data_IF_990265676992
#
_entry.id   IF_990265676992
#
_cell.length_a   1.000
_cell.length_b   1.000
_cell.length_c   1.000
_cell.angle_alpha   90.00
_cell.angle_beta   90.00
_cell.angle_gamma   90.00
#
_symmetry.space_group_name_H-M   'P 1'
#
loop_
_entity.id
_entity.type
_entity.pdbx_description
1 polymer ?
#
# COMPACT_ATOMS: atom_id res chain seq x y z
N UNK A 1 -23.76 2.90 12.28
CA UNK A 1 -24.86 3.33 13.64
C UNK A 1 -25.90 4.45 13.23
N UNK A 2 -24.88 5.19 13.07
CA UNK A 2 -25.67 7.09 12.51
C UNK A 2 -26.60 6.46 11.87
N UNK A 3 -26.70 6.29 10.26
CA UNK A 3 -27.44 6.01 9.15
C UNK A 3 -29.09 5.55 10.03
N UNK A 4 -28.95 5.08 10.75
CA UNK A 4 -29.68 3.95 11.45
C UNK A 4 -30.98 4.79 12.18
N UNK A 5 -29.78 5.34 13.31
CA UNK A 5 -30.52 6.40 14.45
C UNK A 5 -31.22 7.70 13.37
N UNK A 6 -31.10 7.92 12.63
CA UNK A 6 -31.66 8.90 12.12
C UNK A 6 -33.19 7.98 11.39
N UNK A 7 -32.87 7.29 10.45
CA UNK A 7 -33.58 6.20 10.04
C UNK A 7 -35.06 6.31 11.19
N UNK A 8 -34.61 5.68 12.20
CA UNK A 8 -35.64 5.39 12.96
C UNK A 8 -35.89 6.28 13.73
N UNK A 9 -35.42 7.83 13.62
CA UNK A 9 -35.48 8.60 14.51
C UNK A 9 -34.89 8.52 15.96
N UNK A 10 -33.96 7.83 16.28
CA UNK A 10 -33.30 7.40 17.85
C UNK A 10 -32.43 8.41 18.09
N UNK A 11 -32.74 9.20 19.44
CA UNK A 11 -31.02 9.77 19.76
C UNK A 11 -29.86 8.76 19.80
N UNK A 12 -28.69 9.44 19.49
CA UNK A 12 -27.55 8.82 19.47
C UNK A 12 -26.41 9.65 20.42
N UNK A 13 -25.43 8.52 21.10
CA UNK A 13 -24.24 9.10 21.58
C UNK A 13 -23.59 8.56 21.31
N UNK A 14 -22.46 9.27 20.95
CA UNK A 14 -21.03 9.21 20.13
C UNK A 14 -19.86 9.35 20.80
N UNK A 15 -19.21 8.56 20.99
CA UNK A 15 -17.84 9.19 21.75
C UNK A 15 -16.78 8.33 20.68
N UNK A 16 -15.54 9.26 21.12
CA UNK A 16 -14.33 8.71 20.43
C UNK A 16 -13.19 8.94 21.22
N UNK A 17 -12.22 8.20 21.21
CA UNK A 17 -10.49 8.19 22.00
C UNK A 17 -9.41 8.41 20.82
N UNK A 18 -8.24 9.01 21.09
CA UNK A 18 -6.84 9.09 20.02
C UNK A 18 -6.16 9.53 21.19
N UNK A 19 -5.31 8.56 22.16
CA UNK A 19 -4.65 8.81 23.18
C UNK A 19 -5.13 9.24 24.48
N UNK A 20 -4.92 10.85 24.27
CA UNK A 20 -4.89 11.27 25.88
C UNK A 20 -6.10 12.42 24.69
N UNK A 21 -6.33 12.54 23.63
CA UNK A 21 -7.88 13.58 23.14
C UNK A 21 -9.00 12.53 23.52
N UNK A 22 -10.42 12.91 23.15
CA UNK A 22 -11.19 12.42 23.31
C UNK A 22 -12.62 13.44 22.75
N UNK A 23 -13.29 13.32 22.26
CA UNK A 23 -14.50 13.48 21.88
C UNK A 23 -15.71 13.28 22.07
N UNK A 24 -16.72 13.66 22.41
CA UNK A 24 -18.49 13.12 22.48
C UNK A 24 -19.09 14.05 21.37
N UNK A 25 -20.21 13.44 20.89
CA UNK A 25 -21.06 14.11 20.23
C UNK A 25 -22.39 13.84 20.31
N UNK A 26 -23.63 14.34 20.51
CA UNK A 26 -24.84 14.41 20.95
C UNK A 26 -25.85 14.25 19.90
N UNK A 27 -26.22 13.64 18.88
CA UNK A 27 -27.72 13.60 17.85
C UNK A 27 -28.80 13.09 18.81
N UNK A 28 -30.13 14.46 18.28
CA UNK A 28 -31.15 14.29 18.66
C UNK A 28 -31.55 14.42 17.54
N UNK A 29 -32.89 13.66 17.06
CA UNK A 29 -33.76 13.51 16.09
C UNK A 29 -34.36 15.17 15.92
N UNK A 30 -34.51 15.54 15.13
CA UNK A 30 -35.23 17.13 14.75
C UNK A 30 -34.44 17.93 15.17
N UNK A 31 -33.17 17.77 15.72
CA UNK A 31 -32.90 19.00 16.82
C UNK A 31 -31.06 19.02 16.37
N UNK A 32 -30.91 18.49 16.12
CA UNK A 32 -28.71 18.73 15.70
C UNK A 32 -28.66 17.88 14.80
N UNK A 33 -27.31 18.32 13.98
CA UNK A 33 -26.73 17.55 12.70
C UNK A 33 -26.51 15.89 13.24
N UNK A 34 -26.56 15.04 12.43
CA UNK A 34 -26.39 13.99 12.34
C UNK A 34 -24.72 13.46 12.38
N UNK A 35 -24.07 12.81 12.80
CA UNK A 35 -22.76 12.40 13.18
C UNK A 35 -22.07 12.18 11.39
N UNK A 36 -22.46 11.67 10.74
CA UNK A 36 -22.17 11.87 9.16
C UNK A 36 -22.60 13.07 8.06
N UNK A 37 -23.15 14.14 8.54
CA UNK A 37 -23.30 15.23 8.36
C UNK A 37 -21.73 16.22 8.04
N UNK A 38 -21.50 15.79 8.99
CA UNK A 38 -19.42 16.30 9.32
C UNK A 38 -18.58 15.17 8.89
N UNK A 39 -16.99 15.46 7.64
CA UNK A 39 -16.31 14.82 7.76
C UNK A 39 -15.36 15.24 8.20
N UNK A 40 -14.47 14.15 8.89
CA UNK A 40 -13.61 14.45 9.41
C UNK A 40 -12.37 14.31 8.68
N UNK A 41 -11.30 15.27 8.28
CA UNK A 41 -9.86 15.14 7.65
C UNK A 41 -9.66 13.59 6.97
N UNK A 42 -9.58 13.29 5.96
CA UNK A 42 -8.81 12.31 5.80
C UNK A 42 -7.92 12.07 5.75
N UNK A 43 -7.13 10.67 6.15
CA UNK A 43 -5.87 10.78 6.70
C UNK A 43 -5.02 11.05 5.18
N UNK A 44 -3.41 11.16 5.66
CA UNK A 44 -3.10 11.79 4.63
C UNK A 44 -2.20 10.62 3.93
N UNK A 45 -2.51 10.28 2.46
CA UNK A 45 -1.98 9.44 1.64
C UNK A 45 -0.32 9.99 1.57
N UNK A 46 0.70 9.00 1.85
CA UNK A 46 1.66 9.63 0.55
C UNK A 46 2.14 8.80 -0.58
N UNK A 47 2.27 10.14 -1.18
CA UNK A 47 2.77 9.68 -2.75
C UNK A 47 3.44 8.67 -3.30
N UNK A 48 2.62 8.52 -4.54
CA UNK A 48 3.32 6.88 -4.69
C UNK A 48 5.17 7.50 -5.27
N UNK A 49 4.91 8.47 -5.71
CA UNK A 49 6.45 8.39 -6.23
C UNK A 49 7.50 8.37 -4.52
N UNK A 50 7.31 9.24 -3.66
CA UNK A 50 7.86 9.14 -2.46
C UNK A 50 7.73 7.70 -1.96
N UNK A 51 7.10 7.05 -1.91
CA UNK A 51 7.09 5.74 -1.27
C UNK A 51 8.40 4.61 -2.27
N UNK A 52 7.96 5.02 -3.40
CA UNK A 52 9.15 4.05 -4.47
C UNK A 52 10.26 4.26 -4.83
N UNK A 53 10.92 6.05 -4.64
CA UNK A 53 11.57 6.29 -5.19
C UNK A 53 12.49 7.60 -4.30
N UNK A 54 11.50 8.62 -3.57
CA UNK A 54 12.27 9.59 -2.99
C UNK A 54 11.35 9.84 -1.09
N UNK A 55 11.98 8.46 -0.48
CA UNK A 55 11.80 8.44 1.05
C UNK A 55 12.43 9.36 1.81
N UNK A 56 11.76 10.00 2.67
CA UNK A 56 12.65 11.32 3.34
C UNK A 56 12.69 11.00 5.09
N UNK A 57 11.38 10.71 5.25
CA UNK A 57 10.63 9.76 6.67
C UNK A 57 10.44 8.91 6.94
N UNK A 58 10.88 8.28 7.89
CA UNK A 58 10.03 6.98 8.31
C UNK A 58 8.87 6.23 8.09
N UNK A 59 8.04 7.23 8.03
CA UNK A 59 6.64 6.25 8.04
C UNK A 59 6.39 6.30 6.39
N UNK A 60 7.48 6.84 5.49
CA UNK A 60 7.49 6.73 4.16
C UNK A 60 8.27 5.02 4.09
N UNK A 61 8.92 4.51 4.60
CA UNK A 61 10.14 3.30 4.37
C UNK A 61 8.66 2.06 5.07
N UNK A 62 8.45 2.73 6.28
CA UNK A 62 7.59 1.63 7.18
C UNK A 62 6.12 1.00 5.87
N UNK A 63 5.56 2.35 5.70
CA UNK A 63 4.46 2.01 4.86
C UNK A 63 4.81 1.16 3.37
N UNK A 64 6.21 1.44 2.75
CA UNK A 64 6.91 1.02 1.70
C UNK A 64 7.09 -0.56 2.41
N UNK A 65 7.05 -0.86 3.18
CA UNK A 65 7.60 -2.24 3.71
C UNK A 65 6.38 -2.87 4.06
N UNK A 66 5.57 -2.89 4.56
CA UNK A 66 4.12 -2.99 4.77
C UNK A 66 3.74 -3.74 3.68
N UNK A 67 3.69 -2.75 2.57
CA UNK A 67 3.13 -3.13 0.94
C UNK A 67 4.01 -3.99 0.23
N UNK A 68 5.28 -4.02 0.42
CA UNK A 68 6.49 -4.98 0.09
C UNK A 68 5.67 -6.61 0.98
N UNK A 69 5.67 -6.07 1.65
CA UNK A 69 5.27 -7.91 3.12
C UNK A 69 3.77 -7.96 2.55
N UNK A 70 2.91 -7.27 1.86
CA UNK A 70 1.94 -7.97 1.46
C UNK A 70 1.74 -8.47 -0.19
N UNK A 71 2.66 -7.61 -0.75
CA UNK A 71 2.91 -8.27 -1.92
C UNK A 71 3.82 -9.66 -1.95
N UNK A 72 4.33 -9.65 -1.27
CA UNK A 72 5.34 -10.98 -1.02
C UNK A 72 4.61 -12.14 -0.70
N UNK A 73 4.01 -12.03 0.90
CA UNK A 73 3.82 -13.16 1.79
C UNK A 73 1.92 -13.43 1.27
N UNK A 74 1.09 -12.56 0.83
CA UNK A 74 0.23 -12.41 0.91
C UNK A 74 -1.05 -12.45 -0.92
N UNK A 75 -0.47 -11.52 -1.27
CA UNK A 75 -0.93 -11.18 -2.72
C UNK A 75 -0.33 -12.44 -3.79
N UNK A 76 0.74 -12.52 -3.62
CA UNK A 76 1.23 -13.68 -4.26
C UNK A 76 0.76 -15.07 -4.22
N UNK A 77 1.24 -15.39 -3.27
CA UNK A 77 0.23 -16.63 -2.63
C UNK A 77 -1.36 -17.15 -3.03
N UNK A 78 -2.11 -15.59 -3.06
CA UNK A 78 -3.53 -15.29 -2.82
C UNK A 78 -3.79 -15.63 -4.64
N UNK A 79 -2.82 -15.04 -5.12
CA UNK A 79 -3.30 -15.06 -6.83
C UNK A 79 -2.53 -16.01 -7.52
N UNK A 80 -1.77 -16.69 -6.68
CA UNK A 80 -1.96 -18.46 -7.51
C UNK A 80 -2.53 -19.27 -7.17
N UNK A 81 -2.88 -19.46 -5.73
CA UNK A 81 -4.26 -20.31 -5.41
C UNK A 81 -5.28 -19.93 -6.31
N UNK A 82 -5.77 -18.61 -6.59
CA UNK A 82 -6.82 -18.66 -7.00
C UNK A 82 -6.52 -18.61 -8.95
N UNK A 83 -5.43 -18.32 -9.15
CA UNK A 83 -4.73 -19.50 -10.70
C UNK A 83 -5.08 -20.95 -10.81
N UNK A 84 -4.71 -21.52 -9.84
CA UNK A 84 -4.79 -23.16 -9.50
C UNK A 84 -6.62 -23.49 -8.98
N UNK A 85 -7.05 -22.80 -8.88
CA UNK A 85 -8.37 -23.34 -8.29
C UNK A 85 -9.57 -22.58 -9.33
N UNK A 86 -9.28 -21.76 -10.14
CA UNK A 86 -10.49 -20.79 -10.49
C UNK A 86 -10.16 -21.05 -11.68
N UNK A 87 -10.59 -21.86 -13.21
CA UNK A 87 -10.90 -21.82 -14.65
C UNK A 87 -11.22 -20.54 -15.14
N UNK A 88 -11.85 -19.90 -14.47
CA UNK A 88 -12.05 -17.99 -15.29
C UNK A 88 -11.13 -17.12 -14.42
N UNK A 89 -9.88 -17.28 -13.82
CA UNK A 89 -8.76 -16.31 -13.12
C UNK A 89 -8.37 -15.64 -14.55
N UNK A 90 -8.37 -16.29 -15.72
CA UNK A 90 -7.01 -15.89 -16.14
C UNK A 90 -8.45 -14.63 -16.94
N UNK A 91 -9.29 -15.04 -17.70
CA UNK A 91 -10.10 -14.57 -18.49
C UNK A 91 -10.44 -12.93 -17.82
N UNK A 92 -11.04 -13.12 -16.61
CA UNK A 92 -11.18 -12.09 -15.25
C UNK A 92 -9.92 -10.87 -15.38
N UNK A 93 -8.67 -11.82 -14.90
CA UNK A 93 -7.51 -11.06 -14.69
C UNK A 93 -6.70 -10.19 -15.77
N UNK A 94 -7.34 -10.43 -17.10
CA UNK A 94 -7.01 -9.54 -18.44
C UNK A 94 -8.30 -9.01 -18.73
N UNK A 95 -9.20 -8.42 -18.08
CA UNK A 95 -10.27 -7.25 -17.91
C UNK A 95 -9.62 -6.30 -16.57
N UNK A 96 -8.61 -6.48 -16.09
CA UNK A 96 -8.57 -5.57 -15.34
C UNK A 96 -7.49 -4.12 -15.99
N UNK A 97 -7.91 -3.50 -15.52
CA UNK A 97 -7.14 -1.63 -16.22
C UNK A 97 -5.51 -1.65 -15.71
N UNK A 98 -5.12 -1.14 -16.87
CA UNK A 98 -3.42 -0.67 -16.92
C UNK A 98 -2.25 -2.08 -16.87
N UNK A 99 -1.66 -2.11 -15.68
CA UNK A 99 -0.40 -2.94 -15.52
C UNK A 99 -0.76 -3.93 -14.59
N UNK A 100 -2.20 -4.10 -14.25
CA UNK A 100 -2.88 -5.11 -12.89
C UNK A 100 -2.70 -6.09 -13.77
N UNK A 101 -2.95 -6.67 -14.96
CA UNK A 101 -3.33 -7.93 -15.26
C UNK A 101 -1.39 -8.75 -15.76
N UNK A 102 -0.71 -7.77 -15.93
CA UNK A 102 0.85 -7.99 -15.95
C UNK A 102 1.48 -8.41 -14.21
N UNK A 103 1.14 -7.53 -13.39
CA UNK A 103 1.37 -7.40 -12.08
C UNK A 103 0.99 -8.81 -11.39
N UNK A 104 -0.50 -9.42 -11.79
CA UNK A 104 -1.04 -9.89 -10.89
C UNK A 104 -0.36 -11.77 -11.63
N UNK A 105 -0.04 -11.59 -13.27
CA UNK A 105 1.04 -12.76 -14.02
C UNK A 105 1.60 -12.81 -13.70
N UNK A 106 2.74 -12.07 -13.30
CA UNK A 106 4.30 -12.29 -12.75
C UNK A 106 4.15 -12.79 -11.64
N UNK A 107 3.50 -12.28 -10.95
CA UNK A 107 2.77 -12.47 -8.95
C UNK A 107 2.47 -13.97 -9.46
N UNK A 108 1.99 -14.66 -10.08
CA UNK A 108 1.75 -16.20 -10.45
C UNK A 108 2.64 -16.82 -11.29
N UNK A 109 3.42 -16.10 -11.83
CA UNK A 109 4.35 -16.92 -12.43
C UNK A 109 6.00 -17.21 -11.56
N UNK A 110 5.62 -15.92 -10.50
CA UNK A 110 7.31 -16.00 -9.21
C UNK A 110 6.85 -16.73 -8.66
N UNK A 111 5.57 -16.93 -8.31
CA UNK A 111 5.25 -17.88 -7.02
C UNK A 111 5.12 -19.13 -7.51
N UNK A 112 4.62 -20.13 -8.70
CA UNK A 112 5.08 -21.06 -9.51
C UNK A 112 6.56 -21.70 -9.79
N UNK A 113 7.23 -20.64 -10.24
CA UNK A 113 8.23 -21.04 -10.97
C UNK A 113 9.33 -20.85 -10.01
N UNK A 114 9.79 -20.44 -9.25
CA UNK A 114 10.57 -20.04 -8.06
C UNK A 114 10.33 -20.69 -6.64
N UNK A 115 9.08 -21.54 -7.14
CA UNK A 115 8.73 -22.18 -5.65
C UNK A 115 9.93 -22.81 -4.79
N UNK A 116 10.03 -22.77 -3.75
CA UNK A 116 10.93 -23.26 -2.83
C UNK A 116 10.52 -24.35 -2.67
N UNK A 117 11.66 -25.33 -2.74
CA UNK A 117 11.73 -27.01 -1.94
C UNK A 117 12.23 -27.73 -0.88
N UNK A 118 12.94 -26.31 -0.05
CA UNK A 118 13.46 -26.71 1.00
C UNK A 118 13.61 -24.68 1.81
N UNK A 119 14.02 -25.36 2.83
CA UNK A 119 14.44 -24.00 3.88
C UNK A 119 15.57 -23.35 3.24
N UNK A 120 16.76 -23.75 3.15
CA UNK A 120 17.60 -23.40 2.06
C UNK A 120 17.77 -22.22 1.00
N UNK A 121 15.97 -22.85 0.28
CA UNK A 121 16.04 -22.36 -1.12
C UNK A 121 15.39 -21.00 -0.44
N UNK A 122 14.25 -20.59 0.41
CA UNK A 122 13.96 -19.40 1.14
C UNK A 122 15.02 -18.44 1.85
N UNK A 123 16.33 -19.11 2.23
CA UNK A 123 17.22 -18.24 2.50
C UNK A 123 17.96 -17.71 1.39
N UNK A 124 18.23 -18.53 0.27
CA UNK A 124 18.74 -17.80 -0.98
C UNK A 124 18.10 -16.91 -1.16
N UNK A 125 16.39 -16.86 -1.58
CA UNK A 125 15.35 -16.07 -2.02
C UNK A 125 15.53 -14.99 -1.39
N UNK A 126 15.24 -15.45 -0.12
CA UNK A 126 15.84 -13.66 0.64
C UNK A 126 16.90 -12.93 0.72
N UNK A 127 18.14 -13.96 0.85
CA UNK A 127 19.18 -12.90 0.37
C UNK A 127 19.26 -12.45 -0.85
N UNK A 128 18.66 -13.15 -1.97
CA UNK A 128 18.98 -12.68 -3.56
C UNK A 128 17.42 -11.30 -3.40
N UNK A 129 16.78 -11.56 -3.01
CA UNK A 129 15.52 -10.51 -2.72
C UNK A 129 15.98 -9.23 -1.94
N UNK A 130 16.75 -9.35 -1.04
CA UNK A 130 17.61 -8.06 -0.29
C UNK A 130 18.68 -7.76 -1.41
N UNK A 131 19.05 -8.12 -1.96
CA UNK A 131 20.50 -7.25 -2.82
C UNK A 131 19.87 -7.05 -4.27
N UNK A 132 18.21 -7.07 -4.30
CA UNK A 132 17.53 -6.39 -5.64
C UNK A 132 17.16 -5.08 -4.75
N UNK A 133 16.48 -5.78 -3.63
CA UNK A 133 15.94 -4.10 -3.37
C UNK A 133 16.65 -2.95 -3.00
N UNK A 134 17.65 -3.64 -2.23
CA UNK A 134 18.54 -2.28 -1.32
C UNK A 134 19.79 -2.29 -2.31
N UNK A 135 19.93 -3.25 -3.09
CA UNK A 135 21.11 -2.90 -4.13
C UNK A 135 20.93 -2.26 -5.38
N UNK A 136 20.54 -3.14 -6.03
CA UNK A 136 20.41 -3.11 -7.54
C UNK A 136 19.30 -1.99 -7.58
N UNK A 137 18.29 -1.44 -7.42
CA UNK A 137 16.95 -0.97 -7.63
C UNK A 137 17.91 0.50 -7.32
N UNK A 138 18.84 0.64 -6.11
CA UNK A 138 19.23 2.03 -5.86
C UNK A 138 20.71 2.20 -6.68
N UNK A 139 20.95 1.38 -7.24
CA UNK A 139 22.21 1.54 -8.52
C UNK A 139 21.49 1.85 -9.71
N UNK A 140 20.01 1.19 -10.30
CA UNK A 140 19.24 1.80 -10.78
C UNK A 140 19.03 2.98 -10.66
N UNK A 141 18.35 3.30 -9.94
CA UNK A 141 17.82 5.05 -9.59
C UNK A 141 19.10 5.55 -9.73
N UNK A 142 20.46 5.08 -8.87
CA UNK A 142 21.66 6.31 -9.07
C UNK A 142 22.19 6.56 -10.57
N UNK A 143 22.16 5.85 -11.39
CA UNK A 143 22.18 4.92 -12.94
C UNK A 143 20.89 6.50 -13.64
N UNK A 144 20.11 6.64 -13.51
CA UNK A 144 18.65 7.03 -14.06
C UNK A 144 18.92 8.43 -13.24
N UNK A 145 19.56 8.36 -12.20
CA UNK A 145 19.48 10.17 -11.83
C UNK A 145 20.77 10.33 -11.10
N UNK A 146 21.96 10.28 -11.75
CA UNK A 146 23.51 10.63 -11.30
C UNK A 146 22.99 11.54 -10.16
N UNK A 147 24.32 11.51 -9.05
CA UNK A 147 24.35 12.21 -8.03
C UNK A 147 25.12 13.35 -8.94
N UNK A 148 25.55 13.86 -9.34
CA UNK A 148 26.13 15.02 -9.95
C UNK A 148 25.30 15.85 -11.09
N UNK A 149 24.34 14.97 -11.22
CA UNK A 149 23.58 15.69 -12.21
C UNK A 149 22.51 16.78 -12.05
N UNK A 150 23.64 18.50 -12.32
CA UNK A 150 22.80 19.64 -12.32
C UNK A 150 21.44 19.33 -12.37
N UNK A 151 20.63 19.99 -11.30
CA UNK A 151 19.87 19.99 -12.00
C UNK A 151 19.01 21.58 -12.91
N UNK A 152 18.31 21.60 -13.53
CA UNK A 152 17.74 23.02 -13.89
C UNK A 152 17.37 23.50 -13.34
N UNK A 153 17.21 24.63 -13.37
CA UNK A 153 17.30 25.65 -12.27
C UNK A 153 15.62 25.90 -11.28
N UNK A 154 14.32 25.35 -12.37
CA UNK A 154 13.19 24.48 -11.51
C UNK A 154 12.95 23.76 -10.82
N UNK A 155 13.98 22.20 -10.75
CA UNK A 155 13.19 21.18 -9.83
C UNK A 155 14.88 20.72 -8.92
N UNK A 156 15.28 21.21 -7.87
CA UNK A 156 16.43 20.91 -6.94
C UNK A 156 15.81 19.46 -6.81
N UNK A 157 16.77 18.52 -7.20
CA UNK A 157 16.90 17.16 -7.08
C UNK A 157 18.13 16.99 -5.72
N UNK A 158 17.86 17.14 -4.27
CA UNK A 158 19.17 16.57 -3.12
C UNK A 158 18.63 15.26 -3.29
N UNK A 159 19.77 14.49 -3.82
CA UNK A 159 20.37 12.97 -3.36
C UNK A 159 21.35 13.45 -2.39
N UNK A 160 20.78 13.78 -1.42
CA UNK A 160 21.66 13.53 -0.26
C UNK A 160 22.02 12.29 0.50
N UNK A 161 22.80 11.73 -0.30
CA UNK A 161 23.01 9.88 -0.12
C UNK A 161 23.43 9.87 1.07
N UNK A 162 22.15 9.14 2.55
CA UNK A 162 22.35 8.89 3.87
C UNK A 162 23.76 8.07 4.01
#
# INVERSE_FOLDING_TARGET
MDRRAVYYRKPLLESGTLATKGNTQVVVPFLTESYSSSQDPPEKSIPICTLKNFPNAIEHTLQWARDEFEGLFRQAAEHAAQYLRDPAFLERTLKLPASQPLDALESVRNAITERPLSFEDCVAWARLHFENQYCNQIQQLLYNFPPDQVPNLFYLFEFRVF
#
